data_IF_376162723509
#
_entry.id   IF_376162723509
#
_cell.length_a   1.000
_cell.length_b   1.000
_cell.length_c   1.000
_cell.angle_alpha   90.00
_cell.angle_beta   90.00
_cell.angle_gamma   90.00
#
_symmetry.space_group_name_H-M   'P 1'
#
loop_
_entity.id
_entity.type
_entity.pdbx_description
1 polymer ?
#
# COMPACT_ATOMS: atom_id res chain seq x y z
N UNK A 1 -1.26 4.03 -33.04
CA UNK A 1 -1.13 3.25 -31.97
C UNK A 1 0.02 3.63 -31.29
N UNK A 2 -0.03 3.85 -29.82
CA UNK A 2 0.74 4.29 -29.21
C UNK A 2 1.85 3.12 -28.79
N UNK A 3 3.32 3.24 -29.37
CA UNK A 3 4.33 2.86 -29.32
C UNK A 3 4.66 1.66 -27.72
N UNK A 4 4.13 2.37 -26.32
CA UNK A 4 4.04 1.67 -25.36
C UNK A 4 2.90 0.14 -25.59
N UNK A 5 1.42 0.68 -26.49
CA UNK A 5 0.20 -0.53 -26.56
C UNK A 5 1.52 -1.33 -27.28
N UNK A 6 1.80 -1.07 -28.33
CA UNK A 6 2.64 -2.06 -29.28
C UNK A 6 3.79 -3.38 -28.30
N UNK A 7 4.17 -2.32 -27.68
CA UNK A 7 5.49 -2.99 -26.67
C UNK A 7 4.73 -4.22 -25.69
N UNK A 8 3.22 -3.77 -25.18
CA UNK A 8 2.64 -4.60 -24.17
C UNK A 8 1.95 -5.70 -25.45
N UNK A 9 1.35 -5.31 -26.15
CA UNK A 9 0.89 -7.12 -26.92
C UNK A 9 1.95 -7.78 -26.98
N UNK A 10 3.34 -7.19 -27.54
CA UNK A 10 4.56 -8.24 -28.06
C UNK A 10 5.01 -8.69 -26.87
N UNK A 11 4.79 -8.17 -25.98
CA UNK A 11 5.24 -8.62 -24.21
C UNK A 11 4.16 -9.99 -23.63
N UNK A 12 2.90 -9.68 -24.05
CA UNK A 12 1.70 -10.59 -23.78
C UNK A 12 1.87 -12.17 -24.71
N UNK A 13 1.88 -11.97 -25.70
CA UNK A 13 2.07 -12.77 -26.92
C UNK A 13 3.52 -13.56 -26.15
N UNK A 14 4.80 -13.21 -26.50
CA UNK A 14 5.30 -13.90 -25.80
C UNK A 14 5.21 -14.69 -24.73
N UNK A 15 4.59 -14.13 -23.44
CA UNK A 15 3.88 -14.45 -22.58
C UNK A 15 3.22 -15.97 -22.55
N UNK A 16 2.34 -15.87 -23.54
CA UNK A 16 1.38 -16.61 -23.74
C UNK A 16 1.73 -18.20 -25.01
N UNK A 17 2.80 -17.95 -25.67
CA UNK A 17 3.42 -18.52 -25.98
C UNK A 17 4.74 -19.40 -25.80
N UNK A 18 5.15 -18.88 -24.56
CA UNK A 18 6.13 -19.48 -23.64
C UNK A 18 5.77 -20.96 -22.83
N UNK A 19 6.54 -22.04 -22.78
CA UNK A 19 6.24 -22.94 -21.98
C UNK A 19 7.58 -23.07 -20.91
N UNK A 20 8.46 -21.79 -21.04
CA UNK A 20 9.48 -22.37 -20.14
C UNK A 20 9.26 -21.20 -18.84
N UNK A 21 9.31 -22.46 -17.95
CA UNK A 21 8.83 -21.63 -16.38
C UNK A 21 9.95 -20.94 -15.45
N UNK A 22 11.23 -21.12 -16.11
CA UNK A 22 12.02 -20.06 -15.45
C UNK A 22 12.26 -19.20 -16.23
N UNK A 23 12.16 -18.68 -17.33
CA UNK A 23 11.73 -17.50 -18.19
C UNK A 23 10.55 -17.00 -17.51
N UNK A 24 9.35 -17.56 -17.07
CA UNK A 24 8.22 -17.18 -16.75
C UNK A 24 8.49 -16.39 -15.44
N UNK A 25 9.35 -17.12 -14.40
CA UNK A 25 9.36 -16.80 -13.26
C UNK A 25 9.99 -15.48 -12.88
N UNK A 26 11.54 -15.80 -13.60
CA UNK A 26 12.27 -13.71 -13.70
C UNK A 26 11.36 -12.96 -14.63
N UNK A 27 10.29 -13.43 -15.66
CA UNK A 27 9.83 -12.42 -15.62
C UNK A 27 8.64 -11.58 -14.98
N UNK A 28 8.35 -12.42 -13.85
CA UNK A 28 7.59 -11.96 -12.75
C UNK A 28 7.63 -11.31 -12.02
N UNK A 29 9.20 -11.66 -11.65
CA UNK A 29 9.98 -11.11 -10.56
C UNK A 29 10.74 -9.45 -11.21
N UNK A 30 10.64 -9.65 -12.25
CA UNK A 30 11.00 -8.24 -12.77
C UNK A 30 10.18 -7.07 -13.42
N UNK A 31 9.15 -8.12 -13.44
CA UNK A 31 7.34 -7.25 -13.85
C UNK A 31 6.83 -6.27 -12.14
N UNK A 32 6.99 -7.43 -11.43
CA UNK A 32 6.75 -7.14 -9.82
C UNK A 32 7.20 -6.14 -9.06
N UNK A 33 8.16 -6.32 -9.37
CA UNK A 33 9.47 -4.64 -9.10
C UNK A 33 9.33 -3.84 -9.82
N UNK A 34 9.13 -3.88 -11.57
CA UNK A 34 8.62 -2.85 -12.04
C UNK A 34 7.15 -1.85 -11.22
N UNK A 35 6.20 -2.93 -10.89
CA UNK A 35 4.99 -2.72 -10.58
C UNK A 35 4.73 -2.38 -8.59
N UNK A 36 6.11 -2.52 -8.27
CA UNK A 36 6.37 -1.85 -7.28
C UNK A 36 5.74 -0.51 -6.84
N UNK A 37 3.84 -0.23 -6.70
CA UNK A 37 3.08 0.77 -6.33
C UNK A 37 4.32 1.75 -5.44
N UNK A 38 4.46 2.70 -5.32
CA UNK A 38 5.31 3.71 -4.48
C UNK A 38 4.61 3.28 -3.21
N UNK A 39 4.90 2.24 -2.24
CA UNK A 39 5.08 2.04 -1.05
C UNK A 39 5.11 2.82 -0.21
N UNK A 40 4.03 3.74 -0.19
CA UNK A 40 4.07 5.59 0.80
C UNK A 40 4.97 4.89 2.23
N UNK A 41 5.97 5.46 2.28
CA UNK A 41 7.05 5.21 3.62
C UNK A 41 6.24 6.15 4.03
N UNK A 42 5.78 5.93 5.37
CA UNK A 42 5.49 7.05 6.41
C UNK A 42 6.99 7.50 6.87
N UNK A 43 6.46 8.99 6.43
CA UNK A 43 7.58 9.89 7.04
C UNK A 43 8.07 9.89 8.72
N UNK A 44 8.74 10.56 9.51
CA UNK A 44 9.16 10.58 11.17
C UNK A 44 8.35 10.80 12.04
N UNK A 45 7.66 12.06 11.15
CA UNK A 45 6.52 12.03 11.75
C UNK A 45 5.15 10.94 12.03
N UNK A 46 5.26 10.81 10.80
CA UNK A 46 4.41 9.75 10.62
C UNK A 46 4.15 8.36 11.70
N UNK A 47 5.22 7.83 11.95
CA UNK A 47 6.07 6.48 12.48
C UNK A 47 5.27 6.86 14.30
N UNK A 48 6.13 8.68 14.54
CA UNK A 48 5.98 8.82 15.92
C UNK A 48 4.84 8.97 16.48
N UNK A 49 3.44 9.41 15.36
CA UNK A 49 2.14 9.58 15.54
C UNK A 49 1.74 7.79 16.40
N UNK A 50 2.40 7.18 15.15
CA UNK A 50 1.67 5.19 15.45
C UNK A 50 2.28 5.23 17.25
N UNK A 51 3.91 5.40 17.39
CA UNK A 51 4.12 4.81 18.37
C UNK A 51 3.81 5.46 19.86
N UNK A 52 2.77 7.01 19.57
CA UNK A 52 2.78 7.60 20.67
C UNK A 52 0.65 7.28 20.86
N UNK A 53 0.08 6.68 19.63
CA UNK A 53 -0.95 6.06 19.76
C UNK A 53 -0.96 4.65 19.97
N UNK A 54 -0.06 3.75 19.97
CA UNK A 54 0.32 2.53 20.94
C UNK A 54 0.50 2.42 22.42
N UNK A 55 1.38 3.70 22.58
CA UNK A 55 1.28 3.85 23.74
C UNK A 55 0.69 4.23 24.58
N UNK A 56 -0.89 4.92 24.02
CA UNK A 56 -1.78 5.32 24.38
C UNK A 56 -2.78 4.60 24.88
N UNK A 57 -2.73 3.37 23.83
CA UNK A 57 -3.10 2.16 24.09
C UNK A 57 -2.37 0.98 24.79
N UNK A 58 -1.38 0.72 25.34
CA UNK A 58 -1.04 0.38 26.29
C UNK A 58 -1.09 0.81 27.80
N UNK A 59 -0.98 1.58 27.76
CA UNK A 59 -1.81 2.76 29.20
C UNK A 59 -2.86 3.18 29.55
N UNK A 60 -4.09 2.32 28.82
CA UNK A 60 -5.50 2.45 28.58
C UNK A 60 -6.15 4.56 28.57
N UNK A 61 -5.20 4.69 27.89
CA UNK A 61 -5.28 6.47 27.69
C UNK A 61 -6.29 6.61 26.54
N UNK A 62 -6.88 5.76 26.21
CA UNK A 62 -8.39 5.66 25.29
C UNK A 62 -9.57 5.78 25.66
N UNK A 63 -10.73 6.25 24.73
CA UNK A 63 -11.54 6.64 24.89
C UNK A 63 -12.68 5.77 24.16
N UNK A 64 -14.03 5.50 24.84
CA UNK A 64 -15.10 4.42 23.96
C UNK A 64 -14.98 5.68 22.94
N UNK A 65 -15.95 4.82 21.90
CA UNK A 65 -16.47 5.85 20.76
C UNK A 65 -17.58 7.18 21.32
N UNK A 66 -18.70 6.12 22.16
CA UNK A 66 -19.66 6.78 22.88
C UNK A 66 -19.35 8.61 23.50
N UNK A 67 -17.86 8.19 24.16
CA UNK A 67 -17.41 8.88 24.77
C UNK A 67 -16.59 10.01 24.17
N UNK A 68 -16.17 10.04 23.06
CA UNK A 68 -15.94 10.97 21.86
C UNK A 68 -16.96 11.41 21.59
N UNK A 69 -18.12 10.63 21.20
CA UNK A 69 -18.82 11.28 20.24
C UNK A 69 -19.48 12.18 20.96
N UNK A 70 -19.54 12.22 22.47
CA UNK A 70 -20.43 13.44 23.61
C UNK A 70 -18.97 14.26 24.04
N UNK A 71 -17.75 13.85 23.84
CA UNK A 71 -16.99 15.30 24.06
C UNK A 71 -16.69 16.22 22.78
N UNK A 72 -17.09 15.87 21.51
CA UNK A 72 -17.59 16.46 19.79
C UNK A 72 -18.42 17.24 20.34
N UNK A 73 -20.08 16.68 20.92
CA UNK A 73 -21.01 17.41 20.47
C UNK A 73 -20.97 18.71 21.93
N UNK A 74 -19.96 18.27 23.15
CA UNK A 74 -19.70 19.60 24.07
C UNK A 74 -18.74 20.73 23.41
N UNK A 75 -17.95 19.89 22.70
CA UNK A 75 -17.26 21.46 21.92
C UNK A 75 -17.95 22.21 20.57
N UNK A 76 -18.81 21.66 20.13
CA UNK A 76 -20.05 22.04 18.81
C UNK A 76 -20.43 22.93 19.66
N UNK A 77 -20.84 23.53 20.78
CA UNK A 77 -21.83 24.30 21.69
C UNK A 77 -21.40 25.51 21.97
#
# INVERSE_FOLDING_TARGET
MNTIELLRARINNMVNVSQNKAVLKELDKILKKAVSEEVYQLSDAENELLNLAEEDIKYGRVISQEELDKKDDEWMV
#
